data_IF_737839165973
#
_entry.id   IF_737839165973
#
_cell.length_a   1.000
_cell.length_b   1.000
_cell.length_c   1.000
_cell.angle_alpha   90.00
_cell.angle_beta   90.00
_cell.angle_gamma   90.00
#
_symmetry.space_group_name_H-M   'P 1'
#
loop_
_entity.id
_entity.type
_entity.pdbx_description
1 polymer ?
#
# COMPACT_ATOMS: atom_id res chain seq x y z
N UNK A 1 -51.24 26.37 2.75
CA UNK A 1 -50.12 25.64 3.34
C UNK A 1 -49.46 24.84 2.87
N UNK A 2 -47.81 25.60 2.01
CA UNK A 2 -47.50 24.41 0.89
C UNK A 2 -46.30 23.90 1.56
N UNK A 3 -45.97 22.51 1.72
CA UNK A 3 -44.94 21.43 2.13
C UNK A 3 -43.33 21.82 1.80
N UNK A 4 -42.89 22.30 2.62
CA UNK A 4 -41.54 22.51 2.32
C UNK A 4 -40.60 21.43 2.08
N UNK A 5 -40.58 21.01 1.02
CA UNK A 5 -39.92 19.80 0.38
C UNK A 5 -37.95 19.60 0.74
N UNK A 6 -37.00 19.44 1.53
CA UNK A 6 -35.65 19.18 1.88
C UNK A 6 -35.17 19.41 0.10
N UNK A 7 -34.31 20.64 0.06
CA UNK A 7 -33.44 19.90 -1.26
C UNK A 7 -32.42 19.32 -0.63
N UNK A 8 -31.94 18.19 -1.46
CA UNK A 8 -31.38 16.78 -1.22
C UNK A 8 -29.91 17.63 -1.15
N UNK A 9 -29.22 17.39 -0.23
CA UNK A 9 -27.58 18.45 0.10
C UNK A 9 -26.70 17.66 -1.07
N UNK A 10 -26.30 18.35 -1.81
CA UNK A 10 -24.87 18.55 -2.92
C UNK A 10 -24.07 17.11 -2.50
N UNK A 11 -24.02 16.12 -3.04
CA UNK A 11 -22.66 14.76 -2.77
C UNK A 11 -21.34 15.88 -3.31
N UNK A 12 -20.84 15.91 -2.64
CA UNK A 12 -19.28 16.42 -2.68
C UNK A 12 -18.51 15.08 -3.12
N UNK A 13 -17.62 14.70 -3.24
CA UNK A 13 -16.99 13.29 -3.04
C UNK A 13 -16.41 13.23 -2.01
N UNK A 14 -15.98 12.32 -1.26
CA UNK A 14 -15.55 12.41 -0.27
C UNK A 14 -14.13 12.34 -0.03
N UNK A 15 -13.70 13.23 1.10
CA UNK A 15 -12.15 13.34 1.48
C UNK A 15 -11.44 12.04 1.61
N UNK A 16 -10.18 12.21 1.74
CA UNK A 16 -8.95 11.12 1.82
C UNK A 16 -9.25 10.84 3.42
N UNK A 17 -10.11 9.85 3.43
CA UNK A 17 -9.53 9.44 5.23
C UNK A 17 -11.05 9.83 5.70
N UNK A 18 -12.61 10.06 4.89
CA UNK A 18 -13.77 9.35 5.78
C UNK A 18 -13.99 8.10 5.85
N UNK A 19 -14.31 7.35 7.09
CA UNK A 19 -14.85 6.22 6.83
C UNK A 19 -15.76 5.98 6.08
N UNK A 20 -16.20 5.54 5.03
CA UNK A 20 -17.34 5.05 4.21
C UNK A 20 -17.98 4.46 4.83
N UNK A 21 -19.44 4.68 5.36
CA UNK A 21 -20.34 3.83 5.91
C UNK A 21 -21.13 2.91 4.71
N UNK A 22 -21.02 1.66 4.38
CA UNK A 22 -21.55 0.66 3.47
C UNK A 22 -23.43 1.57 3.08
N UNK A 23 -24.20 1.22 2.59
CA UNK A 23 -25.42 1.34 2.27
C UNK A 23 -26.29 0.73 3.52
N UNK A 24 -25.38 -0.43 4.51
CA UNK A 24 -25.82 -0.77 5.70
C UNK A 24 -25.42 -0.34 6.99
N UNK A 25 -24.31 0.87 7.25
CA UNK A 25 -23.88 1.39 8.23
C UNK A 25 -22.71 0.82 8.73
N UNK A 26 -22.56 -0.52 8.08
CA UNK A 26 -21.14 -1.46 8.23
C UNK A 26 -19.86 -0.56 7.83
N UNK A 27 -18.89 -1.13 8.62
CA UNK A 27 -17.90 -0.50 8.18
C UNK A 27 -17.53 -1.46 6.97
N UNK A 28 -16.74 -0.72 6.27
CA UNK A 28 -15.72 -1.32 5.24
C UNK A 28 -14.58 -2.12 5.40
N UNK A 29 -14.30 -3.71 5.62
CA UNK A 29 -12.94 -3.67 5.67
C UNK A 29 -11.95 -3.77 3.97
N UNK A 30 -11.09 -3.34 4.24
CA UNK A 30 -10.07 -3.36 2.73
C UNK A 30 -9.07 -4.27 3.72
N UNK A 31 -8.31 -4.94 2.79
CA UNK A 31 -7.29 -5.99 2.87
C UNK A 31 -6.19 -5.14 1.84
N UNK A 32 -4.59 -5.55 2.63
CA UNK A 32 -3.66 -4.96 1.72
C UNK A 32 -2.80 -6.49 1.47
N UNK A 33 -2.41 -6.67 0.17
CA UNK A 33 -2.48 -7.95 -0.37
C UNK A 33 -0.91 -8.34 -0.48
N UNK A 34 -0.21 -9.16 -0.33
CA UNK A 34 1.26 -9.08 -1.16
C UNK A 34 1.71 -10.41 -1.34
N UNK A 35 2.03 -10.81 -2.90
CA UNK A 35 1.85 -11.90 -3.66
C UNK A 35 3.09 -11.98 -4.53
N UNK A 36 4.08 -12.92 -3.93
CA UNK A 36 3.45 -14.22 -3.71
C UNK A 36 3.37 -14.52 -2.36
N UNK A 37 4.01 -13.31 -1.29
CA UNK A 37 4.00 -13.35 0.30
C UNK A 37 4.97 -11.64 0.77
N UNK A 38 4.93 -11.84 1.65
CA UNK A 38 5.14 -10.59 2.40
C UNK A 38 6.63 -9.47 2.32
N UNK A 39 7.11 -10.76 1.46
CA UNK A 39 8.94 -10.50 1.56
C UNK A 39 8.99 -10.03 0.39
N UNK A 40 8.20 -9.83 -0.80
CA UNK A 40 8.03 -8.57 -2.16
C UNK A 40 7.91 -7.77 -1.63
N UNK A 41 6.71 -7.12 -0.88
CA UNK A 41 7.06 -5.51 -0.07
C UNK A 41 8.56 -5.12 0.11
N UNK A 42 9.41 -6.35 1.34
CA UNK A 42 10.73 -6.29 1.68
C UNK A 42 11.40 -6.39 0.82
N UNK A 43 11.53 -6.45 -0.66
CA UNK A 43 12.46 -6.57 -1.83
C UNK A 43 12.02 -4.87 -2.49
N UNK A 44 10.86 -4.26 -2.53
CA UNK A 44 11.08 -3.00 -2.61
C UNK A 44 11.82 -2.04 -2.07
N UNK A 45 11.69 -2.42 -0.41
CA UNK A 45 12.96 -1.26 0.09
C UNK A 45 14.23 -1.56 -0.71
N UNK A 46 14.90 -2.48 -1.14
CA UNK A 46 15.91 -2.11 -1.44
C UNK A 46 16.63 -1.90 -3.22
N UNK A 47 15.21 -2.41 -3.94
CA UNK A 47 15.27 -2.38 -5.60
C UNK A 47 13.56 -3.14 -6.04
N UNK A 48 13.66 -1.87 -7.19
CA UNK A 48 12.53 -2.16 -7.88
C UNK A 48 12.39 -3.28 -9.20
N UNK A 49 11.52 -3.73 -9.01
CA UNK A 49 11.35 -5.69 -9.74
C UNK A 49 10.01 -5.91 -10.24
N UNK A 50 9.54 -6.36 -11.44
CA UNK A 50 8.27 -7.42 -11.62
C UNK A 50 8.99 -8.18 -12.22
N UNK A 51 10.09 -8.91 -11.80
CA UNK A 51 10.19 -10.37 -12.41
C UNK A 51 9.64 -10.90 -11.40
N UNK A 52 9.01 -12.56 -12.31
CA UNK A 52 8.07 -13.27 -11.89
C UNK A 52 8.95 -13.97 -10.44
N UNK A 53 8.09 -14.15 -9.10
CA UNK A 53 8.86 -14.63 -8.00
C UNK A 53 7.30 -15.89 -7.82
N UNK A 54 8.09 -17.19 -8.45
CA UNK A 54 6.60 -18.58 -8.45
C UNK A 54 6.28 -18.60 -7.14
N UNK A 55 6.94 -18.19 -6.16
CA UNK A 55 6.56 -19.06 -4.43
C UNK A 55 7.75 -17.92 -3.41
N UNK A 56 6.61 -17.98 -2.60
CA UNK A 56 7.75 -17.42 -1.18
C UNK A 56 8.71 -17.69 -0.66
N UNK A 57 9.41 -19.05 -1.27
CA UNK A 57 10.89 -19.32 -1.11
C UNK A 57 11.74 -18.28 -2.32
N UNK A 58 11.43 -18.02 -3.42
CA UNK A 58 11.90 -17.44 -4.06
C UNK A 58 12.26 -16.13 -3.53
N UNK A 59 11.10 -15.63 -3.29
CA UNK A 59 11.06 -14.34 -2.45
C UNK A 59 11.86 -13.79 -1.88
N UNK A 60 11.53 -14.90 -0.85
CA UNK A 60 13.03 -15.08 0.29
C UNK A 60 14.33 -15.04 -0.18
N UNK A 61 14.82 -15.68 -0.90
CA UNK A 61 16.34 -15.83 -1.63
C UNK A 61 16.55 -15.05 -2.18
N UNK A 62 15.71 -13.89 -3.40
CA UNK A 62 16.04 -12.82 -3.67
C UNK A 62 15.93 -11.94 -2.45
N UNK A 63 14.70 -11.67 -1.39
CA UNK A 63 15.29 -10.80 -0.35
C UNK A 63 16.53 -10.80 0.15
N UNK A 64 17.20 -11.89 0.32
CA UNK A 64 18.52 -12.57 1.51
C UNK A 64 19.47 -12.22 0.59
N UNK A 65 19.68 -11.70 -0.73
CA UNK A 65 20.52 -11.02 -1.40
C UNK A 65 20.72 -9.73 -0.85
N UNK A 66 20.45 -8.74 -0.97
CA UNK A 66 20.03 -7.54 -0.67
C UNK A 66 20.16 -7.78 1.50
N UNK A 67 19.37 -8.20 2.25
CA UNK A 67 19.69 -8.54 3.58
C UNK A 67 19.82 -9.89 4.16
N UNK A 68 21.31 -10.53 3.92
CA UNK A 68 21.89 -11.94 3.86
C UNK A 68 21.27 -12.95 5.74
N UNK A 69 20.91 -11.55 6.49
CA UNK A 69 20.66 -12.14 7.82
C UNK A 69 19.13 -12.36 8.02
N UNK A 70 18.24 -11.93 6.76
CA UNK A 70 16.73 -12.08 7.00
C UNK A 70 16.18 -13.59 7.57
N UNK A 71 15.56 -13.10 8.66
CA UNK A 71 14.65 -14.32 9.22
C UNK A 71 13.06 -13.74 9.24
N UNK A 72 12.55 -14.53 9.49
CA UNK A 72 10.78 -14.01 9.26
C UNK A 72 10.80 -13.15 10.83
N UNK A 73 11.50 -13.81 11.97
CA UNK A 73 11.44 -13.40 13.40
C UNK A 73 12.24 -11.91 13.56
N UNK A 74 12.85 -11.65 12.67
CA UNK A 74 13.72 -10.03 12.88
C UNK A 74 12.45 -9.23 12.58
N UNK A 75 13.24 -7.94 13.63
CA UNK A 75 12.70 -6.74 14.01
C UNK A 75 12.99 -6.55 12.37
N UNK A 76 12.87 -5.02 12.34
CA UNK A 76 13.10 -4.00 11.29
C UNK A 76 14.58 -3.36 11.58
N UNK A 77 15.35 -3.36 10.76
CA UNK A 77 16.79 -2.29 11.22
C UNK A 77 16.62 -0.82 10.89
N UNK A 78 16.86 0.30 11.15
CA UNK A 78 16.82 1.71 10.93
C UNK A 78 17.48 1.61 9.43
N UNK A 79 17.88 1.26 8.72
CA UNK A 79 18.32 1.03 7.69
C UNK A 79 16.81 0.56 6.99
N UNK A 80 16.18 0.09 7.16
CA UNK A 80 15.27 -0.65 5.95
C UNK A 80 13.87 0.27 6.43
N UNK A 81 14.16 0.92 8.19
CA UNK A 81 13.17 1.65 8.04
C UNK A 81 12.99 3.25 7.54
N UNK A 82 14.49 3.59 7.22
CA UNK A 82 14.58 4.84 6.07
C UNK A 82 14.28 4.23 4.80
N UNK A 83 14.20 3.15 4.59
CA UNK A 83 13.83 2.89 3.10
C UNK A 83 12.52 2.71 3.08
N UNK A 84 11.18 2.82 3.50
CA UNK A 84 10.20 2.93 3.55
C UNK A 84 9.74 4.31 2.23
N UNK A 85 9.65 4.83 1.91
CA UNK A 85 9.51 6.07 0.83
C UNK A 85 9.96 5.56 -0.16
N UNK A 86 10.82 4.45 -0.75
CA UNK A 86 11.35 3.57 -1.61
C UNK A 86 10.26 2.43 -2.12
N UNK A 87 10.31 1.88 -0.77
CA UNK A 87 9.57 0.67 -0.79
C UNK A 87 7.76 1.52 -1.52
N UNK A 88 7.73 2.49 -0.99
CA UNK A 88 6.27 2.91 -1.36
C UNK A 88 6.18 3.36 -2.62
N UNK A 89 7.09 3.85 -3.34
CA UNK A 89 7.65 4.51 -4.71
C UNK A 89 7.77 3.46 -5.55
N UNK A 90 8.23 1.84 -5.22
CA UNK A 90 8.22 0.81 -6.01
C UNK A 90 6.86 0.31 -5.74
N UNK A 91 5.97 -0.16 -5.15
CA UNK A 91 4.78 -0.89 -5.34
C UNK A 91 3.92 0.09 -5.95
N UNK A 92 3.84 1.47 -6.02
CA UNK A 92 3.20 2.24 -7.12
C UNK A 92 3.75 1.70 -7.93
N UNK A 93 5.00 1.75 -8.34
CA UNK A 93 5.24 1.82 -9.79
C UNK A 93 4.55 -0.05 -10.06
N UNK A 94 5.02 -0.76 -9.54
CA UNK A 94 4.62 -2.17 -9.97
C UNK A 94 3.03 -2.43 -10.34
N UNK A 95 2.92 -1.98 -9.22
CA UNK A 95 0.77 -1.42 -9.13
C UNK A 95 0.28 -1.27 -10.82
N UNK A 96 0.69 0.33 -10.93
CA UNK A 96 0.68 0.75 -12.06
C UNK A 96 1.36 0.00 -13.44
N UNK A 97 2.23 -0.38 -13.47
CA UNK A 97 2.57 -1.59 -14.24
C UNK A 97 1.72 -2.77 -14.62
N UNK A 98 1.11 -3.23 -13.70
CA UNK A 98 0.46 -4.54 -14.11
C UNK A 98 -1.23 -3.82 -14.30
N UNK A 99 -1.43 -2.47 -13.66
CA UNK A 99 -2.77 -1.86 -14.04
C UNK A 99 -2.83 -1.17 -15.77
N UNK A 100 -1.57 -1.83 -16.14
CA UNK A 100 -1.29 -1.42 -17.55
C UNK A 100 -1.11 -2.54 -18.66
N UNK A 101 -1.36 -3.44 -18.40
CA UNK A 101 -0.97 -4.95 -18.93
C UNK A 101 0.00 -5.56 -18.95
N UNK A 102 0.99 -4.81 -17.87
CA UNK A 102 2.48 -5.75 -17.69
C UNK A 102 2.20 -7.33 -16.89
N UNK A 103 3.08 -8.14 -17.03
CA UNK A 103 3.13 -9.33 -16.86
C UNK A 103 1.88 -10.28 -16.03
N UNK A 104 1.66 -10.81 -15.20
CA UNK A 104 0.33 -11.72 -15.10
C UNK A 104 -0.23 -11.16 -13.99
N UNK A 105 0.23 -10.58 -12.82
CA UNK A 105 -0.01 -10.00 -11.69
C UNK A 105 0.74 -9.95 -10.77
N UNK A 106 2.45 -11.21 -10.46
CA UNK A 106 2.76 -11.69 -10.22
C UNK A 106 4.41 -10.84 -10.72
N UNK A 107 4.87 -10.27 -9.53
CA UNK A 107 4.92 -10.45 -8.00
C UNK A 107 4.11 -8.53 -7.94
N UNK A 108 3.08 -8.44 -7.05
CA UNK A 108 2.47 -7.09 -6.79
C UNK A 108 1.90 -7.24 -5.28
N UNK A 109 1.68 -5.86 -4.86
CA UNK A 109 1.77 -5.39 -3.37
C UNK A 109 0.58 -4.57 -3.58
N UNK A 110 0.24 -4.20 -2.09
CA UNK A 110 -0.89 -3.21 -2.21
C UNK A 110 -0.31 -2.97 -0.32
N UNK A 111 0.63 -2.81 0.15
CA UNK A 111 0.91 -2.46 1.67
C UNK A 111 1.26 -0.98 1.39
N UNK A 112 1.37 -0.62 0.52
CA UNK A 112 1.30 0.80 0.24
C UNK A 112 0.54 1.25 0.61
N UNK A 113 -0.26 1.33 -0.08
CA UNK A 113 -1.89 1.48 0.17
C UNK A 113 -2.38 1.30 1.96
N UNK A 114 -1.93 0.56 2.17
CA UNK A 114 -1.84 0.26 3.71
C UNK A 114 -1.42 1.83 4.68
N UNK A 115 -0.43 1.66 4.04
CA UNK A 115 0.87 2.67 4.95
C UNK A 115 0.39 4.44 4.67
N UNK A 116 -0.35 4.60 3.33
CA UNK A 116 -0.71 5.63 3.08
C UNK A 116 -1.75 6.38 4.10
N UNK A 117 -2.68 5.18 4.13
CA UNK A 117 -4.02 5.15 4.96
C UNK A 117 -3.37 5.49 6.67
N UNK A 118 -2.33 4.22 7.14
CA UNK A 118 -2.26 4.65 8.35
C UNK A 118 -1.34 5.86 8.50
N UNK A 119 -0.65 6.50 7.82
CA UNK A 119 0.35 7.84 7.56
C UNK A 119 -1.17 8.93 7.94
N UNK A 120 -1.75 8.49 7.06
CA UNK A 120 -2.86 9.23 7.09
C UNK A 120 -3.44 9.63 8.27
N UNK A 121 -3.90 9.07 9.14
CA UNK A 121 -4.44 8.68 10.28
C UNK A 121 -3.58 8.92 11.72
N UNK A 122 -1.89 8.72 11.20
CA UNK A 122 -1.31 9.32 12.05
C UNK A 122 -1.24 10.93 12.64
N UNK A 123 -0.48 11.23 13.88
CA UNK A 123 -0.35 12.42 14.36
C UNK A 123 0.57 12.99 13.51
N UNK A 124 0.48 14.38 13.14
CA UNK A 124 0.99 15.29 11.54
C UNK A 124 2.75 15.06 12.23
N UNK A 125 3.29 15.12 13.47
CA UNK A 125 4.59 15.08 13.91
C UNK A 125 5.29 14.03 13.28
N UNK A 126 4.64 12.59 13.50
CA UNK A 126 5.38 11.57 13.23
C UNK A 126 4.58 11.07 11.60
N UNK A 127 4.31 11.54 10.53
CA UNK A 127 3.88 11.20 9.17
C UNK A 127 5.38 11.39 8.65
N UNK A 128 5.37 10.22 7.75
CA UNK A 128 6.12 10.00 6.71
C UNK A 128 6.00 10.63 5.52
N UNK A 129 6.80 11.28 4.91
CA UNK A 129 6.68 11.94 3.71
C UNK A 129 6.84 10.67 2.65
N UNK A 130 5.90 10.29 1.98
CA UNK A 130 6.23 9.30 0.81
C UNK A 130 6.43 10.48 -0.67
N UNK A 131 6.63 11.59 -1.07
CA UNK A 131 6.86 11.84 -2.11
C UNK A 131 5.05 11.82 -2.48
N UNK A 132 5.09 13.53 -3.37
CA UNK A 132 3.59 13.80 -3.50
C UNK A 132 3.92 13.20 -5.09
N UNK A 133 2.99 12.05 -5.66
CA UNK A 133 1.94 12.60 -6.50
C UNK A 133 0.66 13.18 -6.11
N UNK A 134 0.86 14.53 -6.57
CA UNK A 134 -0.55 15.09 -6.58
C UNK A 134 -1.09 14.70 -7.71
N UNK A 135 -2.50 13.67 -7.29
CA UNK A 135 -3.90 13.25 -8.18
C UNK A 135 -4.91 14.84 -8.35
#
# INVERSE_FOLDING_TARGET
>A
MGRFRPRKAPRYPARPGECRYGPTGAKEIRFARSDPSFEYWLILHFDFTTAPLPDSGTAEARLRRDWPEYRKSSSPTPEILRRIPNAVANSRRCRTYHLAGGGDGNPSTEVDLLLEIQNYAAQPFVRLDFGAERV
#
